data_IF_160318326793
#
_entry.id   IF_160318326793
#
_cell.length_a   1.000
_cell.length_b   1.000
_cell.length_c   1.000
_cell.angle_alpha   90.00
_cell.angle_beta   90.00
_cell.angle_gamma   90.00
#
_symmetry.space_group_name_H-M   'P 1'
#
loop_
_entity.id
_entity.type
_entity.pdbx_description
1 polymer ?
#
# COMPACT_ATOMS: atom_id res chain seq x y z
N UNK A 1 -15.74 28.77 17.70
CA UNK A 1 -14.71 28.73 18.29
C UNK A 1 -13.48 28.32 17.94
N UNK A 2 -12.44 28.36 17.16
CA UNK A 2 -11.23 27.92 16.79
C UNK A 2 -11.04 27.27 17.61
N UNK A 3 -11.37 25.59 17.64
CA UNK A 3 -10.90 24.75 18.32
C UNK A 3 -9.26 24.92 18.33
N UNK A 4 -8.24 24.99 19.07
CA UNK A 4 -6.87 24.83 19.72
C UNK A 4 -6.82 23.51 19.84
N UNK A 5 -8.05 22.83 19.31
CA UNK A 5 -7.62 21.27 19.70
C UNK A 5 -6.59 20.72 19.23
N UNK A 6 -5.91 19.54 19.52
CA UNK A 6 -5.18 18.79 18.90
C UNK A 6 -5.76 17.28 18.33
N UNK A 7 -6.00 17.18 16.69
CA UNK A 7 -6.02 16.20 16.04
C UNK A 7 -5.84 15.36 15.73
N UNK A 8 -6.30 13.78 16.34
CA UNK A 8 -5.67 12.79 16.50
C UNK A 8 -5.84 11.46 15.16
N UNK A 9 -4.51 11.45 14.39
CA UNK A 9 -5.10 10.42 13.45
C UNK A 9 -4.16 9.05 13.51
N UNK A 10 -4.84 7.91 13.89
CA UNK A 10 -3.98 6.79 13.93
C UNK A 10 -3.70 6.40 12.85
N UNK A 11 -2.68 5.55 13.06
CA UNK A 11 -1.02 5.26 12.21
C UNK A 11 -1.50 3.85 12.40
N UNK A 12 -1.72 2.93 11.61
CA UNK A 12 -1.80 1.57 11.72
C UNK A 12 -1.28 1.18 10.80
N UNK A 13 0.10 -0.05 11.54
CA UNK A 13 1.44 -0.56 9.74
C UNK A 13 1.62 -1.78 10.92
N UNK A 14 2.25 -2.48 10.00
CA UNK A 14 2.61 -3.77 10.49
C UNK A 14 4.43 -3.47 10.94
N UNK A 15 4.31 -2.87 12.14
CA UNK A 15 5.86 -2.41 12.85
C UNK A 15 6.56 -3.65 13.00
N UNK A 16 6.10 -4.49 12.99
CA UNK A 16 6.56 -5.99 13.45
C UNK A 16 5.75 -6.52 11.83
N UNK A 17 6.61 -7.55 11.67
CA UNK A 17 5.91 -8.76 10.88
C UNK A 17 6.63 -8.66 9.47
N UNK A 18 5.83 -9.44 8.22
CA UNK A 18 6.65 -9.65 7.29
C UNK A 18 7.03 -8.21 6.43
N UNK A 19 6.34 -7.45 6.84
CA UNK A 19 7.04 -6.13 5.72
C UNK A 19 7.31 -5.17 6.82
N UNK A 20 7.84 -5.38 8.23
CA UNK A 20 8.76 -4.15 8.76
C UNK A 20 9.84 -3.06 8.32
N UNK A 21 10.27 -3.75 7.37
CA UNK A 21 11.12 -3.12 6.83
C UNK A 21 10.97 -2.09 5.82
N UNK A 22 9.55 -1.96 5.49
CA UNK A 22 9.01 -1.00 4.53
C UNK A 22 8.13 0.50 5.59
N UNK A 23 7.44 -0.22 6.53
CA UNK A 23 6.42 0.23 7.24
C UNK A 23 7.05 1.41 7.87
N UNK A 24 7.86 1.82 8.13
CA UNK A 24 8.56 3.12 8.79
C UNK A 24 8.78 4.26 8.30
N UNK A 25 9.04 4.13 6.79
CA UNK A 25 9.02 5.18 5.81
C UNK A 25 7.97 5.43 5.62
N UNK A 26 6.45 4.35 5.39
CA UNK A 26 4.95 4.85 5.16
C UNK A 26 4.66 5.58 6.24
N UNK A 27 5.05 4.90 7.49
CA UNK A 27 4.42 6.19 8.46
C UNK A 27 5.05 7.38 8.40
N UNK A 28 6.33 7.70 8.36
CA UNK A 28 7.02 9.06 8.08
C UNK A 28 6.31 9.60 7.13
N UNK A 29 5.83 8.97 6.13
CA UNK A 29 5.37 9.88 4.92
C UNK A 29 3.86 10.55 5.34
N UNK A 30 2.92 9.54 5.79
CA UNK A 30 1.71 9.93 5.90
C UNK A 30 1.82 10.79 7.10
N UNK A 31 2.85 10.94 8.08
CA UNK A 31 3.14 12.06 9.51
C UNK A 31 4.12 13.35 8.79
N UNK A 32 4.07 13.37 7.62
CA UNK A 32 4.58 14.17 6.91
C UNK A 32 3.65 15.33 6.22
N UNK A 33 2.44 14.55 5.88
CA UNK A 33 1.25 15.19 5.13
C UNK A 33 0.87 15.93 6.78
N UNK A 34 1.03 15.52 7.51
CA UNK A 34 0.18 15.86 9.12
C UNK A 34 0.89 17.05 9.94
N UNK A 35 2.47 17.09 9.53
CA UNK A 35 3.41 18.18 9.70
C UNK A 35 2.76 19.26 8.73
N UNK A 36 2.76 19.51 7.43
CA UNK A 36 2.70 20.36 6.25
C UNK A 36 1.30 21.01 6.54
N UNK A 37 0.45 20.44 7.28
CA UNK A 37 -1.15 20.92 7.51
C UNK A 37 -0.83 21.58 9.00
N UNK A 38 -0.70 20.72 9.44
CA UNK A 38 -0.37 21.84 11.19
C UNK A 38 0.67 22.90 11.19
N UNK A 39 1.68 22.98 10.32
CA UNK A 39 2.41 23.76 10.20
C UNK A 39 2.03 25.13 9.42
N UNK A 40 0.77 24.73 8.37
CA UNK A 40 0.01 25.90 7.62
C UNK A 40 -0.71 26.56 8.67
N UNK A 41 -1.33 26.02 9.76
CA UNK A 41 -2.09 27.01 11.10
C UNK A 41 -3.51 27.18 10.61
N UNK A 42 -4.39 26.55 9.25
CA UNK A 42 -5.14 26.74 8.84
C UNK A 42 -6.28 25.29 9.30
N UNK A 43 -5.84 24.32 9.73
CA UNK A 43 -6.83 23.60 9.25
C UNK A 43 -7.91 23.86 10.93
N UNK A 44 -9.42 23.95 10.32
CA UNK A 44 -10.20 23.95 11.60
C UNK A 44 -10.13 25.60 12.13
N UNK A 45 -9.28 26.65 11.62
CA UNK A 45 -8.76 27.60 12.01
C UNK A 45 -7.43 27.50 13.07
N UNK A 46 -6.82 26.42 12.79
CA UNK A 46 -5.50 26.75 13.73
C UNK A 46 -5.04 25.07 14.55
N UNK A 47 -6.10 23.83 14.44
CA UNK A 47 -6.00 23.10 14.97
C UNK A 47 -4.58 22.10 14.73
N UNK A 48 -4.02 21.58 15.48
CA UNK A 48 -2.79 20.62 15.38
C UNK A 48 -3.34 19.35 14.87
N UNK A 49 -2.15 18.65 14.11
CA UNK A 49 -2.13 16.90 13.86
C UNK A 49 -1.51 16.15 14.38
N UNK A 50 -1.64 15.26 15.54
CA UNK A 50 -0.87 14.54 15.59
C UNK A 50 -1.13 12.96 15.75
N UNK A 51 0.35 11.99 14.96
CA UNK A 51 0.20 10.68 15.02
C UNK A 51 0.10 10.13 15.67
N UNK A 52 -0.90 8.93 16.22
CA UNK A 52 -0.92 7.70 17.30
C UNK A 52 -0.86 6.51 16.01
N UNK A 53 0.37 5.97 16.36
CA UNK A 53 1.04 4.27 15.98
C UNK A 53 0.42 3.41 16.57
N UNK A 54 0.29 2.58 15.86
CA UNK A 54 -0.37 1.21 16.01
C UNK A 54 -0.01 -0.34 15.15
N UNK A 55 0.44 -1.26 15.88
CA UNK A 55 0.68 -2.33 15.15
C UNK A 55 -0.10 -3.10 14.57
N UNK A 56 -0.37 -3.01 13.21
CA UNK A 56 -1.29 -4.20 12.42
C UNK A 56 -0.73 -5.57 12.52
N UNK A 57 0.91 -5.63 12.70
CA UNK A 57 1.58 -7.01 12.39
C UNK A 57 1.57 -7.44 11.56
N UNK A 58 0.81 -6.98 10.16
CA UNK A 58 0.40 -7.35 9.09
C UNK A 58 -0.67 -8.57 8.64
N UNK A 59 -0.46 -9.79 9.87
CA UNK A 59 -0.40 -11.16 9.71
C UNK A 59 -1.59 -11.76 10.88
N UNK A 60 -1.53 -11.00 11.89
CA UNK A 60 -2.67 -11.40 13.18
C UNK A 60 -3.52 -10.36 13.41
N UNK A 61 -4.83 -11.13 12.79
CA UNK A 61 -5.73 -10.06 12.67
C UNK A 61 -6.73 -9.70 13.74
N UNK A 62 -6.28 -10.89 15.10
CA UNK A 62 -6.51 -10.15 16.54
C UNK A 62 -6.19 -8.96 17.03
N UNK A 63 -4.57 -9.39 16.97
CA UNK A 63 -3.65 -8.13 18.01
C UNK A 63 -3.89 -6.75 16.54
N UNK A 64 -4.16 -7.04 15.33
CA UNK A 64 -4.46 -5.75 14.54
C UNK A 64 -5.99 -5.33 14.92
N UNK A 65 -7.10 -5.84 14.81
CA UNK A 65 -8.16 -5.28 15.33
C UNK A 65 -8.52 -5.09 17.12
N UNK A 66 -7.15 -5.68 18.02
CA UNK A 66 -6.86 -4.95 19.12
C UNK A 66 -5.93 -3.62 19.10
N UNK A 67 -5.59 -3.67 18.78
CA UNK A 67 -4.58 -2.28 18.43
C UNK A 67 -5.53 -1.31 17.86
N UNK A 68 -6.47 -1.65 16.78
CA UNK A 68 -7.36 -0.63 15.89
C UNK A 68 -8.15 -0.31 17.21
N UNK A 69 -9.03 -0.96 18.11
CA UNK A 69 -9.96 -0.42 19.25
C UNK A 69 -9.49 0.38 20.19
N UNK A 70 -7.87 0.20 20.65
CA UNK A 70 -7.42 0.82 21.82
C UNK A 70 -6.97 2.73 20.57
N UNK A 71 -6.86 2.41 19.14
CA UNK A 71 -7.02 3.98 18.42
C UNK A 71 -8.25 4.60 18.75
N UNK A 72 -9.51 4.03 18.37
CA UNK A 72 -10.71 4.43 18.34
C UNK A 72 -11.52 4.80 19.76
N UNK A 73 -11.16 4.05 20.63
CA UNK A 73 -11.73 3.95 21.60
C UNK A 73 -10.77 4.38 23.17
N UNK A 74 -9.50 4.52 22.91
CA UNK A 74 -9.05 4.37 24.18
C UNK A 74 -8.09 6.37 23.95
N UNK A 75 -7.88 6.27 22.40
CA UNK A 75 -6.84 7.67 21.93
C UNK A 75 -7.62 8.39 21.43
N UNK A 76 -9.13 7.73 21.35
CA UNK A 76 -10.14 8.65 20.58
C UNK A 76 -10.12 9.42 19.32
N UNK A 77 -8.66 8.49 17.96
CA UNK A 77 -8.08 9.14 16.90
C UNK A 77 -9.90 9.99 16.01
N UNK A 78 -9.40 10.60 15.08
CA UNK A 78 -10.62 11.38 14.47
C UNK A 78 -10.58 10.26 13.21
N UNK A 79 -10.12 9.82 12.47
CA UNK A 79 -9.75 8.47 11.60
C UNK A 79 -8.75 8.03 11.70
N UNK A 80 -8.06 6.85 10.71
CA UNK A 80 -7.52 5.74 10.26
C UNK A 80 -6.53 6.26 8.91
N UNK A 81 -5.27 6.10 8.61
CA UNK A 81 -4.55 6.12 8.21
C UNK A 81 -4.25 4.54 8.13
N UNK A 82 -3.98 3.71 7.38
CA UNK A 82 -4.19 1.91 7.14
C UNK A 82 -4.90 0.96 7.34
N UNK A 83 -5.23 -0.03 7.46
CA UNK A 83 -4.10 -0.91 7.50
C UNK A 83 -3.00 -0.97 6.64
N UNK A 84 -1.49 -1.61 6.70
CA UNK A 84 -0.35 -2.14 5.40
C UNK A 84 -1.26 -3.36 4.69
N UNK A 85 -1.66 -4.73 5.45
CA UNK A 85 -2.04 -5.52 4.80
C UNK A 85 -2.66 -5.85 4.54
N UNK A 86 -3.72 -6.50 3.75
CA UNK A 86 -4.85 -6.88 3.09
C UNK A 86 -5.97 -7.09 4.43
N UNK A 87 -5.39 -8.72 4.75
CA UNK A 87 -6.32 -9.29 5.99
C UNK A 87 -6.55 -8.79 6.63
N UNK A 88 -5.36 -7.87 7.30
CA UNK A 88 -5.50 -7.13 8.75
C UNK A 88 -6.56 -5.68 8.46
N UNK A 89 -6.39 -5.20 7.29
CA UNK A 89 -7.35 -4.10 7.02
C UNK A 89 -8.38 -4.30 6.52
N UNK A 90 -8.87 -5.59 6.21
CA UNK A 90 -10.50 -6.42 6.29
C UNK A 90 -10.84 -6.25 7.62
N UNK A 91 -10.00 -7.00 8.82
CA UNK A 91 -10.66 -7.25 9.86
C UNK A 91 -10.56 -6.46 10.87
N UNK A 92 -10.06 -5.13 10.33
CA UNK A 92 -9.82 -4.02 11.49
C UNK A 92 -10.93 -3.02 10.49
N UNK A 93 -11.50 -2.86 9.12
CA UNK A 93 -12.61 -2.48 8.63
C UNK A 93 -14.11 -2.74 9.38
N UNK A 94 -14.08 -4.24 9.33
CA UNK A 94 -15.00 -4.69 9.60
C UNK A 94 -15.64 -5.21 10.93
N UNK A 95 -14.52 -5.20 11.66
CA UNK A 95 -14.96 -5.11 13.48
C UNK A 95 -14.34 -3.81 13.91
N UNK A 96 -13.66 -2.82 14.00
CA UNK A 96 -13.52 -1.50 14.46
C UNK A 96 -14.05 -0.48 13.44
N UNK A 97 -13.65 -0.15 12.14
CA UNK A 97 -13.92 1.16 11.74
C UNK A 97 -15.20 1.33 11.22
N UNK A 98 -15.51 0.22 10.66
CA UNK A 98 -17.54 0.62 10.18
C UNK A 98 -17.81 0.67 11.21
N UNK A 99 -18.17 -0.41 11.91
CA UNK A 99 -19.05 -0.26 13.85
C UNK A 99 -18.91 0.77 14.33
N UNK A 100 -17.88 1.50 14.09
CA UNK A 100 -17.74 2.79 15.39
C UNK A 100 -18.00 3.84 13.81
N UNK A 101 -18.37 3.74 12.82
CA UNK A 101 -18.89 5.27 11.77
C UNK A 101 -17.18 6.02 11.83
N UNK A 102 -15.99 5.14 11.32
CA UNK A 102 -14.32 6.10 11.57
C UNK A 102 -13.97 5.70 10.09
N UNK A 103 -13.83 6.83 10.03
CA UNK A 103 -12.97 6.31 8.41
C UNK A 103 -11.91 5.97 8.54
N UNK A 104 -11.21 4.97 7.68
CA UNK A 104 -10.16 4.17 7.09
C UNK A 104 -9.42 4.45 6.07
N UNK A 105 -8.68 5.22 5.77
CA UNK A 105 -7.76 5.08 4.16
C UNK A 105 -6.79 4.31 4.45
N UNK A 106 -6.30 3.02 3.68
CA UNK A 106 -5.59 2.10 3.51
C UNK A 106 -4.39 2.59 2.37
N UNK A 107 -2.64 2.59 2.69
CA UNK A 107 -2.15 2.88 1.60
C UNK A 107 -1.77 1.80 1.00
N UNK A 108 -2.45 0.25 0.97
CA UNK A 108 -1.13 -0.73 0.46
C UNK A 108 -2.36 -2.04 0.63
N UNK A 109 -3.56 -2.14 1.35
CA UNK A 109 -3.97 -3.52 1.16
C UNK A 109 -4.91 -3.29 -0.15
N UNK A 110 -4.36 -4.05 -0.76
CA UNK A 110 -4.62 -4.28 -2.39
C UNK A 110 -5.20 -5.32 -2.70
N UNK A 111 -6.16 -6.17 -1.93
CA UNK A 111 -6.57 -7.69 -2.14
C UNK A 111 -7.67 -6.98 -3.51
N UNK A 112 -8.15 -8.11 -4.21
CA UNK A 112 -9.18 -7.34 -5.09
C UNK A 112 -10.87 -7.71 -3.63
N UNK A 113 -11.10 -8.78 -2.92
CA UNK A 113 -11.65 -8.53 -2.01
C UNK A 113 -12.32 -8.09 -1.17
N UNK A 114 -11.66 -6.49 -1.35
CA UNK A 114 -11.86 -5.15 -0.61
C UNK A 114 -12.76 -4.56 -1.30
N UNK A 115 -12.81 -4.60 -2.22
CA UNK A 115 -13.54 -4.08 -3.11
C UNK A 115 -15.00 -4.06 -3.30
N UNK A 116 -15.21 -5.28 -2.65
CA UNK A 116 -16.64 -6.23 -2.41
C UNK A 116 -17.63 -5.40 -0.67
N UNK A 117 -16.74 -5.26 0.10
CA UNK A 117 -16.75 -5.02 1.60
C UNK A 117 -17.74 -4.36 1.67
N UNK A 118 -19.03 -4.68 2.74
CA UNK A 118 -19.65 -4.03 3.13
C UNK A 118 -19.49 -3.03 4.12
N UNK A 119 -18.80 -1.80 3.81
CA UNK A 119 -18.00 -0.85 4.41
C UNK A 119 -18.80 0.48 4.77
N UNK A 120 -19.92 0.35 4.51
CA UNK A 120 -20.91 1.65 4.60
C UNK A 120 -20.21 3.30 4.04
N UNK A 121 -19.14 3.23 3.04
CA UNK A 121 -18.49 4.52 2.81
C UNK A 121 -17.64 5.00 3.84
N UNK A 122 -17.19 3.95 4.51
CA UNK A 122 -16.00 4.14 5.44
C UNK A 122 -14.51 3.90 5.06
N UNK A 123 -14.19 3.00 4.31
CA UNK A 123 -13.41 1.90 3.61
C UNK A 123 -12.91 2.98 2.34
N UNK A 124 -11.25 3.09 2.39
CA UNK A 124 -10.89 3.74 0.86
C UNK A 124 -9.61 3.54 1.05
N UNK A 125 -8.59 3.34 -0.35
CA UNK A 125 -7.69 2.74 -0.61
C UNK A 125 -6.75 3.50 -1.88
N UNK A 126 -5.68 4.32 -1.14
CA UNK A 126 -4.68 4.69 -2.27
C UNK A 126 -4.02 3.65 -3.34
N UNK A 127 -3.96 2.87 -3.14
CA UNK A 127 -3.50 1.43 -3.64
C UNK A 127 -4.44 1.17 -4.58
N UNK A 128 -3.98 0.67 -6.06
CA UNK A 128 -4.56 0.05 -6.51
C UNK A 128 -5.51 -1.40 -6.29
N UNK A 129 -6.02 -2.15 -6.91
CA UNK A 129 -6.30 -3.14 -6.84
C UNK A 129 -5.73 -4.83 -7.35
N UNK A 130 -5.22 -5.73 -6.30
CA UNK A 130 -4.23 -6.36 -7.34
C UNK A 130 -5.35 -7.18 -8.57
N UNK A 131 -6.55 -7.08 -8.78
CA UNK A 131 -7.04 -7.35 -9.83
C UNK A 131 -6.64 -6.91 -11.16
N UNK A 132 -6.28 -5.70 -11.25
CA UNK A 132 -5.13 -5.07 -11.82
C UNK A 132 -3.88 -5.18 -12.03
N UNK A 133 -3.13 -5.45 -10.60
CA UNK A 133 -1.78 -5.65 -10.59
C UNK A 133 -1.37 -7.13 -11.48
N UNK A 134 -2.41 -8.23 -11.10
CA UNK A 134 -2.40 -9.58 -11.94
C UNK A 134 -2.34 -9.36 -12.94
N UNK A 135 -3.05 -8.46 -13.65
CA UNK A 135 -2.92 -8.05 -15.42
C UNK A 135 -1.80 -7.78 -15.99
N UNK A 136 -1.48 -6.63 -15.17
CA UNK A 136 0.03 -5.62 -15.85
C UNK A 136 0.96 -7.26 -15.76
N UNK A 137 0.99 -7.52 -14.46
CA UNK A 137 2.81 -8.53 -14.26
C UNK A 137 2.23 -9.74 -15.01
N UNK A 138 1.12 -10.00 -15.51
CA UNK A 138 1.32 -11.28 -16.51
C UNK A 138 1.75 -10.75 -17.68
N UNK A 139 1.07 -9.52 -18.23
CA UNK A 139 1.42 -8.78 -19.35
C UNK A 139 3.52 -8.59 -19.34
N UNK A 140 3.37 -8.11 -18.47
CA UNK A 140 5.04 -8.07 -18.29
C UNK A 140 5.99 -9.58 -18.39
N UNK A 141 5.17 -10.22 -17.84
CA UNK A 141 5.88 -11.38 -18.16
C UNK A 141 5.99 -12.26 -19.74
N UNK A 142 4.91 -11.98 -20.24
CA UNK A 142 4.60 -12.43 -21.76
C UNK A 142 5.53 -11.91 -22.33
N UNK A 143 5.82 -10.34 -21.77
CA UNK A 143 6.44 -9.72 -22.87
C UNK A 143 7.73 -9.67 -22.62
N UNK A 144 8.18 -10.61 -21.77
CA UNK A 144 9.73 -10.84 -21.69
C UNK A 144 10.00 -12.07 -21.98
N UNK A 145 9.20 -12.76 -22.93
CA UNK A 145 9.07 -13.98 -23.76
C UNK A 145 9.16 -15.26 -22.46
N UNK A 146 8.30 -15.48 -21.15
CA UNK A 146 8.08 -16.31 -20.46
C UNK A 146 6.54 -16.96 -19.90
N UNK A 147 6.56 -17.89 -21.00
CA UNK A 147 5.52 -19.11 -21.40
C UNK A 147 5.02 -19.68 -20.09
N UNK A 148 6.22 -20.27 -19.40
CA UNK A 148 5.14 -21.32 -18.39
C UNK A 148 6.27 -20.78 -17.11
N UNK A 149 5.88 -21.10 -16.18
CA UNK A 149 6.25 -20.72 -14.59
C UNK A 149 5.72 -21.48 -13.50
N UNK A 150 5.98 -21.35 -12.23
CA UNK A 150 5.36 -21.98 -11.38
C UNK A 150 4.86 -20.77 -10.05
N UNK A 151 4.05 -20.76 -9.42
CA UNK A 151 3.81 -19.57 -8.52
C UNK A 151 3.69 -19.80 -6.98
N UNK A 152 4.17 -19.21 -6.35
CA UNK A 152 4.08 -19.40 -4.93
C UNK A 152 3.89 -18.55 -4.40
N UNK A 153 2.58 -18.28 -3.50
CA UNK A 153 1.89 -17.20 -2.62
C UNK A 153 2.33 -17.42 -1.02
N UNK A 154 1.92 -16.14 -0.23
CA UNK A 154 2.13 -16.49 1.16
C UNK A 154 0.21 -16.70 1.19
N UNK A 155 -0.25 -17.06 2.27
CA UNK A 155 -1.30 -18.38 2.64
C UNK A 155 -1.96 -17.39 3.24
N UNK A 156 -2.69 -16.11 3.13
CA UNK A 156 -3.42 -15.02 3.32
C UNK A 156 -4.13 -14.40 2.22
N UNK A 157 -5.53 -13.83 2.77
CA UNK A 157 -5.92 -13.12 1.83
C UNK A 157 -5.38 -12.26 0.86
N UNK A 158 -3.71 -11.23 1.13
CA UNK A 158 -3.38 -10.68 0.27
C UNK A 158 -2.67 -11.70 -0.97
N UNK A 159 -1.93 -12.80 -0.68
CA UNK A 159 -1.35 -13.60 -1.27
C UNK A 159 -2.32 -14.77 -2.40
N UNK A 160 -3.59 -15.11 -2.20
CA UNK A 160 -4.43 -15.63 -2.87
C UNK A 160 -5.29 -14.80 -3.79
N UNK A 161 -5.00 -13.61 -2.99
CA UNK A 161 -5.98 -12.68 -3.91
C UNK A 161 -4.97 -12.08 -5.49
N UNK A 162 -4.28 -12.10 -5.28
CA UNK A 162 -3.17 -11.74 -5.85
C UNK A 162 -2.73 -12.54 -7.31
N UNK A 163 -2.81 -14.05 -6.62
CA UNK A 163 -2.28 -15.36 -7.02
C UNK A 163 -3.34 -15.92 -7.72
N UNK A 164 -4.61 -15.59 -7.84
CA UNK A 164 -5.51 -15.89 -8.43
C UNK A 164 -5.81 -15.03 -9.78
N UNK A 165 -5.54 -13.59 -9.08
CA UNK A 165 -5.84 -12.45 -10.14
C UNK A 165 -4.65 -12.55 -11.55
N UNK A 166 -3.33 -12.87 -11.00
CA UNK A 166 -2.42 -13.18 -11.93
C UNK A 166 -2.37 -14.25 -12.96
N UNK A 167 -2.46 -15.75 -11.96
CA UNK A 167 -2.54 -16.64 -12.85
C UNK A 167 -3.85 -17.10 -13.86
N UNK A 168 -4.71 -16.44 -13.32
CA UNK A 168 -5.98 -16.07 -14.65
C UNK A 168 -5.39 -15.49 -15.33
N UNK A 169 -4.81 -14.41 -15.17
CA UNK A 169 -4.53 -13.87 -16.61
C UNK A 169 -3.48 -13.99 -17.67
N UNK A 170 -2.67 -14.87 -16.66
CA UNK A 170 -1.65 -15.50 -17.39
C UNK A 170 -1.77 -16.02 -17.94
N UNK A 171 -3.07 -17.42 -17.41
CA UNK A 171 -3.12 -18.38 -18.57
C UNK A 171 -4.18 -18.03 -20.05
N UNK A 172 -4.82 -16.97 -19.39
CA UNK A 172 -5.83 -16.22 -20.59
C UNK A 172 -5.06 -15.69 -21.99
N UNK A 173 -3.64 -15.24 -21.42
CA UNK A 173 -2.86 -14.53 -22.32
C UNK A 173 -2.08 -16.18 -22.75
N UNK A 174 -2.40 -17.59 -22.88
CA UNK A 174 -1.84 -18.57 -23.43
C UNK A 174 -1.12 -18.74 -22.13
N UNK A 175 -0.46 -18.29 -20.98
CA UNK A 175 0.60 -19.09 -20.29
C UNK A 175 0.30 -20.80 -20.06
N UNK A 176 0.90 -21.19 -19.51
CA UNK A 176 0.90 -22.07 -18.18
C UNK A 176 1.39 -22.05 -16.66
N UNK A 177 0.71 -22.92 -15.82
CA UNK A 177 1.41 -22.65 -14.73
C UNK A 177 1.45 -23.74 -14.07
N UNK A 178 2.62 -24.35 -13.63
CA UNK A 178 2.89 -25.83 -13.34
C UNK A 178 2.40 -26.38 -12.31
N UNK A 179 2.75 -24.81 -10.94
CA UNK A 179 2.29 -25.15 -9.92
C UNK A 179 2.05 -24.28 -9.04
N UNK A 180 1.12 -24.24 -8.27
CA UNK A 180 0.92 -23.45 -7.67
C UNK A 180 0.79 -23.81 -5.88
N UNK A 181 1.78 -23.05 -5.01
CA UNK A 181 2.41 -23.75 -3.83
C UNK A 181 1.98 -22.34 -2.86
N UNK A 182 1.32 -22.69 -1.79
CA UNK A 182 1.13 -21.64 -0.62
C UNK A 182 2.52 -21.92 0.31
N UNK A 183 2.96 -20.42 0.67
CA UNK A 183 3.90 -20.21 1.89
C UNK A 183 3.32 -20.02 2.73
N UNK A 184 4.13 -20.05 3.98
CA UNK A 184 3.81 -19.28 5.10
C UNK A 184 4.76 -18.48 6.08
N UNK A 185 4.10 -17.37 6.41
CA UNK A 185 5.15 -16.53 7.00
C UNK A 185 5.99 -16.70 8.19
N UNK A 186 7.09 -16.35 8.62
CA UNK A 186 7.77 -16.77 9.91
C UNK A 186 8.20 -18.15 9.83
N UNK A 187 8.67 -18.75 9.04
CA UNK A 187 9.19 -20.10 8.73
C UNK A 187 10.53 -19.72 8.96
N UNK A 188 11.11 -21.28 9.02
CA UNK A 188 12.75 -21.16 9.33
C UNK A 188 13.09 -21.82 8.03
N UNK A 189 12.19 -22.62 7.32
CA UNK A 189 12.94 -23.39 6.46
C UNK A 189 11.81 -23.69 5.04
N UNK A 190 11.89 -23.68 4.10
CA UNK A 190 11.27 -23.57 3.02
C UNK A 190 11.84 -24.62 1.71
N UNK A 191 12.56 -25.22 2.75
CA UNK A 191 12.99 -26.26 1.10
C UNK A 191 11.77 -27.34 0.98
N UNK A 192 10.78 -27.31 1.65
CA UNK A 192 9.67 -28.38 1.29
C UNK A 192 9.06 -27.80 -0.32
N UNK A 193 8.90 -26.33 0.08
CA UNK A 193 7.96 -25.38 -0.93
C UNK A 193 8.58 -25.02 -2.02
N UNK A 194 10.25 -24.96 -1.93
CA UNK A 194 11.12 -24.62 -3.00
C UNK A 194 10.91 -26.26 -3.60
N UNK A 195 11.21 -27.52 -3.75
CA UNK A 195 10.84 -28.85 -4.04
C UNK A 195 10.04 -28.87 -4.66
N UNK A 196 8.87 -28.70 -4.08
CA UNK A 196 7.83 -28.94 -4.91
C UNK A 196 7.51 -27.92 -6.02
N UNK A 197 8.19 -26.72 -6.01
CA UNK A 197 8.52 -25.50 -7.01
C UNK A 197 8.83 -26.47 -8.20
N UNK A 198 10.14 -26.73 -7.64
CA UNK A 198 11.41 -27.20 -8.97
C UNK A 198 10.80 -28.35 -9.70
N UNK A 199 10.47 -29.70 -8.52
CA UNK A 199 9.90 -30.80 -9.00
C UNK A 199 8.73 -30.63 -10.41
N UNK A 200 8.12 -29.30 -10.26
CA UNK A 200 7.26 -28.64 -11.39
C UNK A 200 7.53 -28.93 -12.77
N UNK A 201 9.20 -29.14 -13.12
CA UNK A 201 9.53 -28.37 -14.19
C UNK A 201 10.35 -27.29 -14.71
N UNK A 202 9.35 -26.28 -14.40
CA UNK A 202 9.77 -24.59 -14.19
C UNK A 202 10.62 -24.31 -13.85
N UNK A 203 11.60 -23.51 -15.08
CA UNK A 203 12.81 -22.46 -14.82
C UNK A 203 12.34 -20.89 -13.96
N UNK A 204 10.88 -20.67 -14.21
CA UNK A 204 10.77 -19.50 -13.59
C UNK A 204 9.87 -19.77 -12.32
N UNK A 205 10.17 -18.74 -11.31
CA UNK A 205 8.75 -18.95 -10.31
C UNK A 205 8.56 -17.31 -9.79
N UNK A 206 7.13 -17.15 -9.83
CA UNK A 206 6.58 -16.02 -9.08
C UNK A 206 6.40 -16.29 -7.91
N UNK A 207 7.16 -15.59 -6.92
CA UNK A 207 6.96 -15.25 -5.59
C UNK A 207 6.23 -14.18 -5.10
N UNK A 208 4.76 -14.47 -4.76
CA UNK A 208 4.21 -13.35 -4.74
C UNK A 208 3.76 -13.70 -2.80
N UNK A 209 4.55 -12.79 -2.22
CA UNK A 209 4.72 -12.85 -1.15
C UNK A 209 5.20 -11.61 -0.01
N UNK A 210 5.40 -11.83 0.75
CA UNK A 210 6.49 -10.95 1.78
C UNK A 210 7.91 -10.70 1.94
N UNK A 211 8.41 -9.61 1.58
CA UNK A 211 9.92 -9.42 1.65
C UNK A 211 10.97 -10.04 3.02
N UNK A 212 10.34 -9.34 3.97
CA UNK A 212 10.83 -9.80 5.37
C UNK A 212 10.75 -11.34 5.71
N UNK A 213 10.03 -11.86 4.96
CA UNK A 213 9.76 -13.52 5.96
C UNK A 213 9.76 -14.23 4.74
N UNK A 214 8.42 -15.04 4.64
CA UNK A 214 8.08 -16.41 3.81
C UNK A 214 8.92 -15.63 2.21
N UNK A 215 8.75 -14.55 1.94
CA UNK A 215 8.67 -14.37 0.06
C UNK A 215 10.43 -14.36 0.11
N UNK A 216 11.25 -13.91 1.11
CA UNK A 216 12.25 -13.91 1.31
C UNK A 216 12.94 -15.19 1.83
N UNK A 217 12.72 -16.22 2.29
CA UNK A 217 12.73 -17.45 2.86
C UNK A 217 12.89 -18.29 1.58
N UNK A 218 11.76 -17.99 0.79
CA UNK A 218 11.64 -18.72 -0.62
C UNK A 218 13.07 -18.99 -1.69
N UNK A 219 13.04 -17.08 -1.44
CA UNK A 219 14.08 -17.01 -2.55
C UNK A 219 15.61 -17.25 -1.98
N UNK A 220 16.28 -17.10 -0.72
CA UNK A 220 17.22 -17.55 -0.43
C UNK A 220 17.59 -19.16 -0.45
N UNK A 221 16.13 -20.02 0.05
CA UNK A 221 16.38 -21.51 -0.35
C UNK A 221 16.62 -21.81 -1.57
N UNK A 222 15.86 -21.21 -2.61
CA UNK A 222 16.08 -21.47 -4.04
C UNK A 222 17.44 -21.15 -4.85
N UNK A 223 17.99 -20.43 -4.27
CA UNK A 223 19.41 -19.82 -4.86
C UNK A 223 20.57 -20.71 -4.37
N UNK A 224 20.26 -21.34 -2.67
CA UNK A 224 20.90 -22.29 -2.21
C UNK A 224 21.00 -23.50 -2.82
N UNK A 225 19.87 -24.24 -3.26
CA UNK A 225 19.97 -25.18 -3.78
C UNK A 225 19.96 -24.78 -5.20
N UNK A 226 20.21 -23.89 -5.69
CA UNK A 226 20.36 -24.09 -7.32
C UNK A 226 18.52 -23.92 -8.03
N UNK A 227 17.74 -23.84 -7.31
CA UNK A 227 16.42 -24.62 -8.14
C UNK A 227 16.04 -23.32 -9.11
N UNK A 228 16.24 -21.56 -8.54
CA UNK A 228 16.09 -20.88 -9.43
C UNK A 228 16.59 -19.90 -8.82
N UNK A 229 17.10 -18.64 -10.26
CA UNK A 229 18.52 -17.92 -10.26
C UNK A 229 17.66 -16.83 -10.41
N UNK A 230 16.58 -16.56 -11.12
CA UNK A 230 15.93 -14.97 -10.93
C UNK A 230 14.31 -15.90 -10.48
N UNK A 231 13.35 -14.38 -9.99
CA UNK A 231 11.97 -14.24 -9.38
C UNK A 231 11.40 -13.69 -10.13
N UNK A 232 10.01 -13.84 -10.31
CA UNK A 232 9.08 -12.41 -10.79
C UNK A 232 8.68 -11.83 -9.13
N UNK A 233 8.02 -10.87 -9.21
CA UNK A 233 7.75 -10.15 -7.94
C UNK A 233 6.51 -9.36 -8.04
N UNK A 234 5.78 -9.19 -7.26
CA UNK A 234 4.64 -7.87 -7.36
C UNK A 234 5.05 -7.17 -5.73
N UNK A 235 3.84 -6.16 -5.57
CA UNK A 235 4.40 -5.09 -4.88
C UNK A 235 4.72 -5.75 -3.12
N UNK A 236 4.84 -6.75 -2.75
CA UNK A 236 5.09 -6.76 -1.19
C UNK A 236 6.08 -7.52 -1.02
N UNK A 237 6.79 -7.90 -2.55
CA UNK A 237 8.33 -7.89 -2.74
C UNK A 237 9.37 -7.10 -2.93
N UNK A 238 8.89 -5.82 -2.83
CA UNK A 238 10.31 -4.75 -3.71
C UNK A 238 10.12 -3.68 -2.12
N UNK A 239 11.52 -3.81 -2.29
CA UNK A 239 12.20 -3.28 -0.86
C UNK A 239 13.57 -3.33 -1.23
N UNK A 240 14.47 -2.60 -0.64
CA UNK A 240 16.11 -2.90 -0.78
C UNK A 240 16.55 -3.90 0.61
N UNK A 241 15.67 -4.37 1.41
CA UNK A 241 15.91 -5.15 2.42
C UNK A 241 16.03 -6.57 1.63
N UNK A 242 15.42 -6.51 0.28
CA UNK A 242 15.27 -8.07 -0.64
C UNK A 242 16.79 -8.07 -0.80
N UNK A 243 17.13 -6.99 -1.44
CA UNK A 243 18.86 -7.26 -1.80
C UNK A 243 19.84 -7.24 -0.90
N UNK A 244 19.76 -6.32 0.64
CA UNK A 244 20.53 -6.45 1.44
C UNK A 244 20.71 -8.07 2.13
N UNK A 245 19.40 -8.62 2.07
CA UNK A 245 19.65 -9.67 3.51
C UNK A 245 19.49 -10.87 2.43
N UNK A 246 19.31 -11.39 1.38
CA UNK A 246 19.67 -12.42 0.25
C UNK A 246 20.94 -12.64 0.18
N UNK A 247 21.62 -13.41 0.46
CA UNK A 247 22.85 -13.85 -0.01
C UNK A 247 23.29 -14.71 -1.29
N UNK A 248 23.44 -13.92 -2.27
CA UNK A 248 23.76 -13.95 -3.70
C UNK A 248 23.02 -12.74 -4.39
N UNK A 249 23.47 -13.38 -6.02
CA UNK A 249 22.88 -12.02 -6.99
C UNK A 249 21.22 -12.69 -7.32
N UNK A 250 20.91 -11.51 -6.95
CA UNK A 250 19.86 -11.22 -7.71
C UNK A 250 19.23 -10.86 -8.99
N UNK A 251 20.24 -10.54 -9.48
CA UNK A 251 20.37 -9.53 -11.14
C UNK A 251 19.31 -10.26 -11.88
N UNK A 252 18.66 -9.81 -13.09
CA UNK A 252 17.82 -9.76 -13.46
C UNK A 252 16.18 -10.66 -12.79
N UNK A 253 16.47 -10.63 -11.32
CA UNK A 253 14.90 -10.17 -11.08
C UNK A 253 13.81 -9.25 -11.48
N UNK A 254 12.94 -9.12 -11.63
CA UNK A 254 11.97 -8.36 -11.97
C UNK A 254 10.53 -7.96 -11.41
N UNK A 255 9.57 -7.17 -11.65
CA UNK A 255 8.52 -7.37 -11.29
C UNK A 255 7.73 -6.31 -10.87
N UNK A 256 6.23 -6.18 -10.74
CA UNK A 256 5.60 -4.97 -10.46
C UNK A 256 5.28 -4.09 -9.02
N UNK A 257 5.26 -2.72 -8.68
CA UNK A 257 4.94 -1.84 -7.88
C UNK A 257 3.54 -0.67 -8.30
N UNK A 258 2.52 -0.79 -7.47
CA UNK A 258 2.26 0.69 -7.46
C UNK A 258 2.83 1.73 -7.59
N UNK A 259 2.71 2.77 -8.67
CA UNK A 259 3.63 4.01 -8.97
C UNK A 259 3.39 4.52 -10.30
N UNK A 260 4.07 5.84 -9.94
CA UNK A 260 4.19 6.85 -11.45
C UNK A 260 5.33 7.56 -11.45
N UNK A 261 6.06 8.12 -12.72
CA UNK A 261 6.37 8.82 -12.56
C UNK A 261 5.79 10.53 -12.69
N UNK A 262 4.71 10.66 -12.25
CA UNK A 262 4.15 12.00 -12.78
C UNK A 262 4.50 12.84 -11.84
N UNK A 263 4.17 14.11 -12.18
CA UNK A 263 4.71 15.64 -11.63
C UNK A 263 4.46 15.32 -10.06
N UNK A 264 2.96 14.88 -9.75
CA UNK A 264 3.16 15.00 -7.85
C UNK A 264 3.42 14.03 -7.31
N UNK A 265 4.21 12.58 -7.58
CA UNK A 265 5.00 12.12 -7.67
C UNK A 265 6.60 12.71 -7.45
N UNK A 266 6.74 13.40 -8.23
CA UNK A 266 8.25 13.69 -8.49
C UNK A 266 8.29 14.94 -7.35
N UNK A 267 7.44 15.76 -7.24
CA UNK A 267 6.70 16.93 -6.15
C UNK A 267 7.37 15.95 -4.70
N UNK A 268 6.50 15.09 -4.82
CA UNK A 268 6.23 14.54 -3.17
C UNK A 268 7.78 13.57 -2.74
N UNK A 269 8.73 13.45 -3.97
CA UNK A 269 9.89 12.47 -3.91
C UNK A 269 11.23 13.90 -3.49
N UNK A 270 10.55 14.87 -4.10
CA UNK A 270 11.80 15.94 -3.31
C UNK A 270 11.35 16.56 -2.22
N UNK A 271 10.31 16.50 -2.13
CA UNK A 271 10.08 16.87 -0.98
C UNK A 271 10.25 16.27 0.48
N UNK A 272 9.38 14.61 0.53
CA UNK A 272 10.16 13.75 1.29
C UNK A 272 11.82 13.83 1.23
N UNK A 273 12.59 13.73 0.35
CA UNK A 273 13.92 13.43 0.49
C UNK A 273 14.88 14.40 1.00
N UNK A 274 14.06 15.51 1.30
CA UNK A 274 14.38 17.05 1.89
C UNK A 274 14.17 17.20 3.66
N UNK A 275 13.20 15.63 4.29
CA UNK A 275 12.96 15.49 4.96
C UNK A 275 13.57 14.13 6.00
N UNK A 276 14.47 13.63 5.23
CA UNK A 276 14.93 11.68 5.56
C UNK A 276 14.55 10.83 5.17
N UNK A 277 13.28 11.00 3.78
CA UNK A 277 12.35 9.86 3.42
C UNK A 277 12.85 9.67 2.04
N UNK A 278 12.77 8.58 1.46
CA UNK A 278 13.15 8.62 -0.25
C UNK A 278 12.76 8.74 -0.67
N UNK A 279 11.13 8.84 -0.74
CA UNK A 279 9.96 9.50 -1.63
C UNK A 279 9.58 8.40 -2.62
N UNK A 280 10.58 7.31 -3.04
CA UNK A 280 10.11 6.93 -4.43
C UNK A 280 10.00 5.12 -3.71
N UNK A 281 10.07 5.01 -2.02
CA UNK A 281 10.12 3.63 -1.56
C UNK A 281 8.57 3.00 -1.78
N UNK A 282 8.32 1.90 -1.63
CA UNK A 282 7.34 1.14 -2.01
C UNK A 282 6.39 1.76 -0.78
N UNK A 283 4.91 2.00 -1.32
CA UNK A 283 4.00 2.71 -0.64
C UNK A 283 4.08 4.03 0.17
N UNK A 284 5.15 4.99 -0.23
CA UNK A 284 5.12 5.88 0.35
C UNK A 284 4.30 7.31 -0.25
N UNK A 285 4.83 7.26 -1.55
CA UNK A 285 3.63 7.96 -2.08
C UNK A 285 1.91 7.95 -1.87
N UNK A 286 1.52 6.51 -1.32
CA UNK A 286 0.19 6.71 -1.26
C UNK A 286 -0.16 6.51 0.16
N UNK A 287 0.94 6.07 1.16
CA UNK A 287 0.56 6.55 2.51
C UNK A 287 0.54 8.53 2.21
N UNK A 288 1.29 9.54 2.56
CA UNK A 288 1.28 10.84 2.26
C UNK A 288 -0.53 11.15 1.74
N UNK A 289 -0.74 10.45 0.81
CA UNK A 289 -2.55 10.90 -0.42
C UNK A 289 -3.06 10.17 0.78
N UNK A 290 -3.05 9.16 1.62
CA UNK A 290 -4.00 8.36 2.57
C UNK A 290 -4.22 9.69 3.87
N UNK A 291 -3.20 10.07 4.26
CA UNK A 291 -3.26 11.39 5.27
C UNK A 291 -3.47 12.63 4.96
N UNK A 292 -2.93 13.16 3.67
CA UNK A 292 -3.61 13.88 3.26
C UNK A 292 -4.97 14.35 2.88
N UNK A 293 -5.98 12.79 2.51
CA UNK A 293 -7.08 12.84 1.96
C UNK A 293 -8.03 13.20 3.54
N UNK A 294 -7.84 12.41 4.44
CA UNK A 294 -8.26 12.76 5.93
C UNK A 294 -8.38 13.94 6.29
N UNK A 295 -7.07 14.25 6.43
CA UNK A 295 -7.24 16.20 6.55
C UNK A 295 -8.11 17.00 5.78
N UNK A 296 -7.70 16.84 4.59
CA UNK A 296 -8.95 17.82 3.47
C UNK A 296 -10.32 17.49 3.49
N UNK A 297 -10.52 16.57 3.93
CA UNK A 297 -12.11 16.09 4.22
C UNK A 297 -12.30 16.75 5.52
N UNK A 298 -11.93 16.86 6.57
CA UNK A 298 -12.07 17.50 7.80
C UNK A 298 -12.29 18.84 7.57
N UNK A 299 -11.21 19.24 6.78
CA UNK A 299 -11.53 21.01 6.70
C UNK A 299 -12.76 21.22 5.54
N UNK A 300 -13.16 20.53 4.56
CA UNK A 300 -14.20 20.38 3.56
C UNK A 300 -15.55 20.33 4.42
N UNK A 301 -15.87 19.83 5.23
CA UNK A 301 -16.92 19.05 6.42
C UNK A 301 -16.79 20.35 7.18
N UNK A 302 -15.78 21.31 7.94
CA UNK A 302 -15.23 22.18 8.58
C UNK A 302 -15.63 21.44 10.46
N UNK A 303 -15.43 20.16 10.04
CA UNK A 303 -15.53 19.25 10.90
C UNK A 303 -14.82 18.01 11.48
N UNK A 304 -13.84 17.75 12.49
CA UNK A 304 -12.92 16.28 12.82
C UNK A 304 -14.17 15.52 13.27
N UNK A 305 -15.80 15.32 12.81
CA UNK A 305 -16.93 14.20 13.60
C UNK A 305 -16.75 13.65 12.62
N UNK A 306 -16.57 12.23 13.37
CA UNK A 306 -15.85 11.34 12.25
C UNK A 306 -17.11 10.76 10.71
N UNK A 307 -18.23 11.41 11.61
CA UNK A 307 -19.05 11.04 10.19
C UNK A 307 -19.09 12.43 9.09
N UNK A 308 -18.48 12.83 9.60
CA UNK A 308 -18.47 14.54 8.62
C UNK A 308 -17.21 14.19 7.72
N UNK A 309 -16.16 13.71 8.43
CA UNK A 309 -14.73 13.19 7.61
C UNK A 309 -15.10 12.06 6.20
N UNK A 310 -15.82 10.95 6.95
CA UNK A 310 -16.17 9.63 5.84
C UNK A 310 -17.05 10.69 4.60
N UNK A 311 -18.16 11.53 4.74
CA UNK A 311 -19.11 12.18 3.86
C UNK A 311 -18.28 13.07 3.21
N UNK A 312 -16.66 13.81 3.51
CA UNK A 312 -16.47 14.61 2.46
C UNK A 312 -15.27 13.83 1.82
N UNK A 313 -14.79 12.63 2.34
CA UNK A 313 -13.26 12.18 1.54
C UNK A 313 -13.70 12.10 0.12
N UNK A 314 -14.97 11.62 -0.65
CA UNK A 314 -14.80 10.95 -1.83
C UNK A 314 -14.71 12.80 -2.65
N UNK A 315 -15.07 13.49 -2.47
CA UNK A 315 -15.54 15.53 -2.75
C UNK A 315 -14.13 16.57 -3.10
N UNK A 316 -13.15 15.77 -1.87
CA UNK A 316 -11.70 16.33 -2.31
C UNK A 316 -11.33 15.51 -2.93
N UNK A 317 -11.30 14.05 -3.28
CA UNK A 317 -10.50 12.91 -3.75
C UNK A 317 -10.74 13.33 -5.25
N UNK A 318 -11.69 13.78 -5.72
CA UNK A 318 -12.22 13.33 -7.17
C UNK A 318 -12.69 15.05 -7.75
N UNK A 319 -12.52 15.06 -9.03
CA UNK A 319 -12.90 16.45 -9.69
C UNK A 319 -14.40 16.59 -9.58
N UNK A 320 -14.91 17.49 -9.55
CA UNK A 320 -14.26 18.80 -9.62
C UNK A 320 -13.69 19.66 -8.97
N UNK A 321 -12.96 20.58 -8.95
CA UNK A 321 -12.39 21.50 -8.18
C UNK A 321 -10.85 21.84 -8.53
N UNK A 322 -10.14 22.59 -7.97
CA UNK A 322 -8.72 23.46 -8.03
C UNK A 322 -7.55 21.68 -7.67
N UNK A 323 -7.16 21.15 -8.61
CA UNK A 323 -6.20 20.08 -8.83
C UNK A 323 -5.05 20.89 -7.21
N UNK A 324 -4.33 19.73 -6.59
CA UNK A 324 -3.72 19.52 -5.58
C UNK A 324 -2.74 19.24 -5.63
N UNK A 325 -1.62 19.28 -5.36
CA UNK A 325 -0.27 18.34 -5.37
C UNK A 325 0.59 18.68 -3.55
N UNK A 326 1.72 17.60 -3.81
CA UNK A 326 2.33 17.64 -2.98
C UNK A 326 2.87 18.63 -2.27
N UNK A 327 2.77 19.20 -1.11
CA UNK A 327 3.54 20.45 -0.42
C UNK A 327 1.87 21.67 -0.61
N UNK A 328 1.10 21.07 -1.67
CA UNK A 328 0.17 22.31 -1.49
C UNK A 328 -1.30 22.26 -0.85
N UNK A 329 -0.80 21.42 0.44
CA UNK A 329 -2.21 20.89 1.54
C UNK A 329 -2.43 22.83 2.50
N UNK A 330 -1.94 23.45 2.48
CA UNK A 330 -2.00 24.83 2.72
C UNK A 330 -2.70 25.82 1.81
N UNK A 331 -2.39 25.21 0.61
CA UNK A 331 -3.33 25.94 -0.32
C UNK A 331 -4.62 25.54 -0.38
N UNK A 332 -4.71 23.95 -0.45
CA UNK A 332 -5.94 23.10 -0.27
C UNK A 332 -6.93 23.38 0.92
N UNK A 333 -6.72 24.08 1.95
CA UNK A 333 -7.68 24.21 2.91
C UNK A 333 -7.61 25.68 3.04
N UNK A 334 -7.08 26.67 2.47
CA UNK A 334 -7.88 27.52 2.52
C UNK A 334 -8.81 27.77 1.44
N UNK A 335 -8.73 26.61 0.02
CA UNK A 335 -9.43 27.19 -0.74
C UNK A 335 -11.11 26.30 -0.38
N UNK A 336 -10.91 25.44 0.68
CA UNK A 336 -11.70 24.83 1.15
C UNK A 336 -12.53 25.53 2.37
N UNK A 337 -11.78 26.27 3.27
CA UNK A 337 -12.17 27.16 4.03
C UNK A 337 -12.89 28.55 3.34
N UNK A 338 -12.47 29.22 2.25
CA UNK A 338 -13.89 30.00 1.28
C UNK A 338 -15.17 29.22 0.53
N UNK A 339 -15.20 28.07 1.08
CA UNK A 339 -16.44 27.32 0.24
C UNK A 339 -16.08 26.98 -1.35
N UNK A 340 -14.69 26.87 -1.44
CA UNK A 340 -14.21 26.31 -3.03
C UNK A 340 -14.06 24.92 -2.78
N UNK A 341 -13.78 24.44 -3.63
CA UNK A 341 -13.60 22.74 -4.27
C UNK A 341 -12.33 22.18 -4.92
N UNK A 342 -11.93 21.37 -3.87
CA UNK A 342 -10.37 20.91 -4.48
C UNK A 342 -10.68 19.36 -5.21
N UNK A 343 -9.70 18.84 -6.01
CA UNK A 343 -9.24 18.22 -6.71
C UNK A 343 -8.12 16.96 -6.82
N UNK A 344 -7.98 16.85 -5.32
CA UNK A 344 -6.82 16.37 -4.64
C UNK A 344 -6.02 15.19 -5.83
N UNK A 345 -4.76 15.79 -6.60
CA UNK A 345 -4.32 15.10 -7.15
C UNK A 345 -3.08 13.66 -6.43
N UNK A 346 -2.49 14.91 -5.72
CA UNK A 346 -1.45 14.50 -4.46
C UNK A 346 -0.41 13.69 -5.18
N UNK A 347 0.22 12.44 -4.82
CA UNK A 347 1.69 12.08 -5.32
C UNK A 347 1.07 10.96 -6.25
N UNK A 348 0.06 10.47 -6.37
CA UNK A 348 -0.55 9.11 -6.96
C UNK A 348 -1.46 9.33 -7.85
N UNK A 349 -2.08 10.78 -8.54
CA UNK A 349 -3.45 10.82 -9.47
C UNK A 349 -4.59 10.35 -8.60
N UNK A 350 -4.65 10.61 -7.45
CA UNK A 350 -6.05 10.28 -6.80
C UNK A 350 -6.92 10.26 -7.67
N UNK A 351 -7.99 9.53 -8.20
CA UNK A 351 -9.44 9.70 -8.67
C UNK A 351 -10.16 8.30 -7.87
N UNK A 352 -11.05 8.44 -7.21
CA UNK A 352 -11.84 7.49 -6.50
C UNK A 352 -12.50 6.78 -7.27
N UNK A 353 -13.04 5.75 -7.50
CA UNK A 353 -13.84 5.10 -7.80
C UNK A 353 -15.27 5.07 -6.60
N UNK A 354 -16.66 5.26 -7.31
CA UNK A 354 -17.68 4.99 -6.29
C UNK A 354 -17.54 3.84 -4.94
N UNK A 355 -16.42 2.99 -5.42
CA UNK A 355 -16.40 2.26 -3.92
C UNK A 355 -15.20 3.02 -3.00
N UNK A 356 -14.58 4.16 -3.30
CA UNK A 356 -13.48 4.52 -2.54
C UNK A 356 -12.11 3.92 -2.95
N UNK A 357 -11.84 3.29 -4.28
CA UNK A 357 -10.49 3.16 -4.86
C UNK A 357 -10.04 3.59 -5.71
N UNK A 358 -8.67 3.96 -5.70
CA UNK A 358 -7.75 4.31 -6.80
C UNK A 358 -7.36 3.21 -8.00
N UNK A 359 -7.81 3.66 -9.32
CA UNK A 359 -6.82 3.42 -10.02
C UNK A 359 -5.53 3.65 -10.23
N UNK A 360 -4.88 2.96 -10.71
CA UNK A 360 -3.18 2.87 -10.76
C UNK A 360 -2.55 2.39 -11.66
N UNK A 361 -1.19 3.42 -11.73
CA UNK A 361 -0.53 3.01 -12.69
C UNK A 361 0.76 2.12 -11.62
N UNK A 362 1.49 1.41 -12.55
CA UNK A 362 2.35 0.46 -12.37
C UNK A 362 4.11 0.42 -12.65
N UNK A 363 4.92 0.57 -11.79
CA UNK A 363 6.62 -0.03 -12.19
C UNK A 363 6.56 -0.76 -12.83
N UNK A 364 7.52 -0.92 -14.12
CA UNK A 364 7.78 -2.39 -13.93
C UNK A 364 9.14 -2.28 -13.98
N UNK A 365 9.87 -3.08 -12.65
CA UNK A 365 11.11 -2.71 -11.86
C UNK A 365 12.06 -4.34 -12.04
N UNK A 366 13.37 -3.70 -12.45
CA UNK A 366 14.37 -5.11 -12.62
C UNK A 366 15.85 -4.87 -11.51
N UNK A 367 16.18 -5.84 -10.98
CA UNK A 367 17.39 -5.66 -10.31
C UNK A 367 18.60 -5.78 -11.32
N UNK A 368 19.17 -5.24 -10.88
CA UNK A 368 20.46 -4.38 -11.82
C UNK A 368 21.42 -3.57 -11.18
N UNK A 369 22.49 -4.11 -11.03
CA UNK A 369 23.77 -2.92 -9.97
C UNK A 369 23.33 -3.02 -8.92
N UNK A 370 22.60 -4.35 -8.60
CA UNK A 370 21.93 -4.43 -6.97
C UNK A 370 21.44 -3.21 -6.18
N UNK A 371 20.66 -3.31 -7.01
CA UNK A 371 19.50 -2.27 -7.07
C UNK A 371 18.02 -2.28 -7.91
N UNK A 372 16.96 -1.52 -7.29
CA UNK A 372 15.59 -1.91 -8.08
C UNK A 372 15.45 -0.71 -8.84
N UNK A 373 15.96 -0.57 -10.27
CA UNK A 373 15.70 0.03 -11.38
C UNK A 373 14.32 0.35 -11.86
N UNK A 374 13.81 0.91 -12.42
CA UNK A 374 12.57 1.58 -13.30
C UNK A 374 12.76 1.04 -14.58
N UNK A 375 12.35 0.32 -15.51
CA UNK A 375 12.02 -0.08 -17.13
C UNK A 375 11.47 0.91 -17.40
N UNK A 376 10.06 0.97 -16.78
CA UNK A 376 8.91 1.35 -17.40
C UNK A 376 7.64 1.59 -16.82
N UNK A 377 6.75 2.12 -16.73
CA UNK A 377 5.38 2.49 -16.21
C UNK A 377 4.24 1.99 -17.04
N UNK A 378 3.72 1.41 -16.35
CA UNK A 378 2.14 0.74 -17.23
C UNK A 378 1.25 1.35 -16.80
#
# INVERSE_FOLDING_TARGET
QASTDEIKIGVILGFTGPIESLTTTMASSAELAMKEVSDSGLLLGGASVSSVRADSTCVDAGAATSAAERLVTSDNVAAIMGADCSGVTTAIANNVAVPNGVTIISPSATSPALTDIDDKGYFFRTAPSDARQGQVLAQVVMDRGISELAVTYTNNDYGKGLSDSFVNAFKAMGGTVTAEVPHEDGKGDYSAEVSTLSASGATEVAVLGYVDQGGRGIIQSSMETGAFSRFILADGMIGDSLIENVDGDLTGTFGTLPGSESEGANMFKAMASSNGIPGDGPFEPESYDAAALIMLAIQAGNSADRSSIANNVMGVANAPGTEIFPGELGKALEILKDGGEVNYQGATNVEFSDVGEASGSYKELEIGNGEFNTIQVR
#
